data_IF_084189452787
#
_entry.id   IF_084189452787
#
_cell.length_a   1.000
_cell.length_b   1.000
_cell.length_c   1.000
_cell.angle_alpha   90.00
_cell.angle_beta   90.00
_cell.angle_gamma   90.00
#
_symmetry.space_group_name_H-M   'P 1'
#
loop_
_entity.id
_entity.type
_entity.pdbx_description
1 polymer ?
#
# COMPACT_ATOMS: atom_id res chain seq x y z
N UNK A 1 -28.37 24.66 3.79
CA UNK A 1 -28.19 22.59 4.31
C UNK A 1 -26.49 22.99 4.89
N UNK A 2 -26.88 22.83 5.73
CA UNK A 2 -25.30 23.07 7.21
C UNK A 2 -24.93 21.19 6.83
N UNK A 3 -24.04 20.69 5.77
CA UNK A 3 -23.42 19.96 5.71
C UNK A 3 -22.43 19.97 6.92
N UNK A 4 -22.73 18.38 8.22
CA UNK A 4 -21.89 18.19 8.95
C UNK A 4 -20.94 17.67 8.17
N UNK A 5 -19.88 18.22 8.31
CA UNK A 5 -18.45 17.68 8.19
C UNK A 5 -18.28 17.07 9.16
N UNK A 6 -18.28 15.64 9.41
CA UNK A 6 -18.03 14.56 10.18
C UNK A 6 -16.80 14.83 10.27
N UNK A 7 -15.82 15.04 11.35
CA UNK A 7 -14.59 15.14 11.91
C UNK A 7 -14.32 14.20 11.71
N UNK A 8 -13.73 13.79 10.59
CA UNK A 8 -12.64 12.49 10.35
C UNK A 8 -11.97 12.75 11.49
N UNK A 9 -10.57 11.92 12.00
CA UNK A 9 -9.82 11.88 13.09
C UNK A 9 -9.12 12.14 12.16
N UNK A 10 -8.67 11.95 10.80
CA UNK A 10 -7.61 11.71 9.12
C UNK A 10 -8.55 12.34 8.26
N UNK A 11 -8.76 13.82 8.51
CA UNK A 11 -9.51 14.36 7.04
C UNK A 11 -9.09 14.21 5.80
N UNK A 12 -7.66 14.13 6.01
CA UNK A 12 -6.48 14.02 4.33
C UNK A 12 -6.60 12.60 4.09
N UNK A 13 -6.36 12.04 5.12
CA UNK A 13 -6.21 10.41 4.54
C UNK A 13 -7.94 9.87 3.96
N UNK A 14 -8.66 10.60 4.43
CA UNK A 14 -10.32 10.48 4.36
C UNK A 14 -10.56 10.57 2.42
N UNK A 15 -10.25 11.79 2.43
CA UNK A 15 -9.80 12.53 1.08
C UNK A 15 -9.30 11.53 0.31
N UNK A 16 -8.04 11.01 0.27
CA UNK A 16 -7.02 10.51 -0.84
C UNK A 16 -7.71 9.33 -0.44
N UNK A 17 -8.45 8.21 0.08
CA UNK A 17 -8.65 7.38 0.14
C UNK A 17 -10.21 7.78 -0.66
N UNK A 18 -11.14 8.63 -0.61
CA UNK A 18 -11.84 8.71 -1.64
C UNK A 18 -11.16 8.81 -2.94
N UNK A 19 -10.56 9.43 -3.54
CA UNK A 19 -9.92 9.57 -4.82
C UNK A 19 -9.19 8.00 -4.86
N UNK A 20 -8.89 7.44 -4.46
CA UNK A 20 -8.57 6.27 -4.40
C UNK A 20 -10.11 5.16 -4.55
N UNK A 21 -10.64 5.57 -4.33
CA UNK A 21 -11.92 5.01 -4.58
C UNK A 21 -12.18 5.19 -5.52
N UNK A 22 -12.78 6.16 -6.40
CA UNK A 22 -12.97 6.56 -7.70
C UNK A 22 -11.99 6.17 -8.64
N UNK A 23 -10.72 5.90 -8.45
CA UNK A 23 -9.68 5.92 -9.69
C UNK A 23 -9.58 4.51 -9.75
N UNK A 24 -9.59 3.21 -8.62
CA UNK A 24 -9.56 1.99 -8.55
C UNK A 24 -10.75 1.32 -8.06
N UNK A 25 -11.93 1.63 -7.93
CA UNK A 25 -12.76 0.91 -7.02
C UNK A 25 -13.14 0.88 -6.10
N UNK A 26 -14.59 1.15 -5.52
CA UNK A 26 -14.78 1.09 -4.01
C UNK A 26 -14.63 0.11 -3.43
N UNK A 27 -14.93 -1.60 -3.55
CA UNK A 27 -14.85 -2.52 -3.16
C UNK A 27 -13.18 -2.99 -2.84
N UNK A 28 -12.17 -3.05 -3.94
CA UNK A 28 -10.91 -3.49 -3.92
C UNK A 28 -10.23 -2.41 -2.88
N UNK A 29 -10.63 -0.97 -2.83
CA UNK A 29 -9.80 0.00 -1.88
C UNK A 29 -10.01 -0.23 -0.38
N UNK A 30 -11.45 -0.61 -0.26
CA UNK A 30 -12.50 -1.14 1.02
C UNK A 30 -11.88 -2.49 1.52
N UNK A 31 -11.73 -3.82 0.60
CA UNK A 31 -10.82 -4.47 0.65
C UNK A 31 -9.35 -4.35 1.19
N UNK A 32 -8.53 -3.94 0.97
CA UNK A 32 -7.34 -3.29 1.12
C UNK A 32 -7.11 -2.91 2.66
N UNK A 33 -8.31 -1.87 2.79
CA UNK A 33 -8.35 -1.31 4.16
C UNK A 33 -8.72 -2.35 5.39
N UNK A 34 -9.83 -3.02 4.96
CA UNK A 34 -10.01 -4.03 6.13
C UNK A 34 -8.88 -4.84 6.26
N UNK A 35 -8.27 -5.05 5.09
CA UNK A 35 -6.80 -6.26 5.81
C UNK A 35 -5.86 -5.54 6.63
N UNK A 36 -5.74 -4.27 6.36
CA UNK A 36 -4.84 -3.17 7.08
C UNK A 36 -5.33 -3.27 8.45
N UNK A 37 -6.83 -2.97 8.58
CA UNK A 37 -7.27 -3.10 9.64
C UNK A 37 -6.94 -4.24 10.89
N UNK A 38 -7.17 -5.38 9.75
CA UNK A 38 -7.35 -6.88 10.21
C UNK A 38 -6.27 -7.43 10.45
N UNK A 39 -5.18 -6.84 10.62
CA UNK A 39 -3.14 -6.95 11.28
C UNK A 39 -2.54 -7.50 9.83
N UNK A 40 -3.41 -7.60 8.51
CA UNK A 40 -2.23 -7.70 7.62
C UNK A 40 -1.56 -6.47 7.01
N UNK A 41 -0.48 -6.08 6.44
CA UNK A 41 0.53 -5.39 6.59
C UNK A 41 0.54 -4.56 5.29
N UNK A 42 -0.68 -4.50 4.74
CA UNK A 42 -1.41 -4.21 3.03
C UNK A 42 -1.68 -2.03 2.93
N UNK A 43 -2.56 -2.17 4.37
CA UNK A 43 -2.82 -0.45 4.72
C UNK A 43 -2.06 0.13 6.00
N UNK A 44 -1.37 1.28 5.87
CA UNK A 44 -1.56 2.42 6.65
C UNK A 44 -1.66 3.58 6.66
N UNK A 45 -2.05 4.42 7.44
CA UNK A 45 -1.75 5.32 7.65
C UNK A 45 -2.08 6.35 8.81
N UNK A 46 -1.31 7.32 8.84
CA UNK A 46 -0.84 8.45 9.94
C UNK A 46 -0.70 9.92 9.77
N UNK A 47 -2.22 10.69 10.93
CA UNK A 47 -2.00 11.55 10.19
C UNK A 47 -2.68 12.34 11.87
N UNK A 48 -1.94 13.63 11.92
CA UNK A 48 -1.83 14.58 13.39
C UNK A 48 -1.85 13.43 14.81
N UNK A 49 -1.26 13.00 14.53
CA UNK A 49 -0.46 11.54 15.86
C UNK A 49 -1.69 10.57 15.65
N UNK A 50 -2.61 10.60 14.63
CA UNK A 50 -3.92 9.40 14.84
C UNK A 50 -3.45 8.53 13.59
N UNK A 51 -3.40 6.91 13.97
CA UNK A 51 -3.01 6.07 13.04
C UNK A 51 -3.65 5.19 12.80
N UNK A 52 -4.25 4.17 11.98
CA UNK A 52 -4.81 3.64 11.39
C UNK A 52 -4.28 2.38 10.12
N UNK A 53 -4.71 1.07 10.13
CA UNK A 53 -4.36 -0.40 10.02
C UNK A 53 -3.29 -0.55 10.29
N UNK A 54 -2.16 -1.43 10.02
CA UNK A 54 -0.96 -2.18 10.56
C UNK A 54 0.39 -1.60 9.78
N UNK A 55 1.15 -1.11 10.42
CA UNK A 55 2.51 -0.78 9.10
C UNK A 55 2.88 -1.90 8.82
N UNK A 56 3.93 -1.45 7.67
CA UNK A 56 4.82 -2.53 7.44
C UNK A 56 5.86 -2.82 8.87
N UNK A 57 6.63 -4.28 8.55
CA UNK A 57 7.65 -4.34 9.26
C UNK A 57 8.64 -3.17 8.90
N UNK A 58 9.50 -3.19 9.83
CA UNK A 58 10.71 -2.20 9.46
C UNK A 58 11.33 -3.59 8.93
N UNK A 59 11.62 -3.24 7.77
CA UNK A 59 13.02 -3.90 6.92
C UNK A 59 14.68 -3.39 7.39
N UNK A 60 15.19 -4.16 6.82
CA UNK A 60 16.82 -3.92 7.13
C UNK A 60 17.04 -2.67 6.67
N UNK A 61 16.11 -1.59 6.39
CA UNK A 61 16.64 -0.82 4.91
C UNK A 61 16.87 -1.42 3.56
N UNK A 62 17.07 -0.46 2.56
CA UNK A 62 17.83 -1.26 1.07
C UNK A 62 19.20 -1.37 1.49
N UNK A 63 19.58 -2.46 1.10
CA UNK A 63 21.18 -3.09 1.37
C UNK A 63 21.35 -2.84 -0.40
N UNK A 64 22.19 -2.07 -1.01
CA UNK A 64 22.73 -2.09 -2.07
C UNK A 64 24.17 -2.99 -2.69
N UNK A 65 24.68 -3.34 -1.38
CA UNK A 65 25.31 -4.73 -1.69
C UNK A 65 24.85 -5.91 -1.87
N UNK A 66 23.66 -5.98 -1.19
CA UNK A 66 22.94 -7.56 -0.58
C UNK A 66 22.01 -7.81 -2.08
N UNK A 67 21.77 -6.44 -3.00
CA UNK A 67 21.58 -7.03 -4.41
C UNK A 67 22.18 -7.64 -5.40
N UNK A 68 23.21 -7.27 -5.21
CA UNK A 68 24.47 -8.12 -6.33
C UNK A 68 24.58 -9.23 -5.80
N UNK A 69 24.41 -9.51 -4.81
CA UNK A 69 24.04 -11.28 -4.60
C UNK A 69 22.63 -11.56 -4.75
N UNK A 70 21.65 -11.25 -4.97
CA UNK A 70 20.78 -11.85 -5.47
C UNK A 70 21.13 -12.02 -7.22
N UNK A 71 21.41 -13.41 -7.84
CA UNK A 71 21.76 -13.83 -8.89
C UNK A 71 20.51 -13.75 -9.55
N UNK A 72 19.86 -12.84 -9.96
CA UNK A 72 18.66 -12.46 -10.79
C UNK A 72 19.03 -13.68 -12.20
N UNK A 73 18.29 -14.79 -12.14
CA UNK A 73 18.67 -15.39 -13.11
C UNK A 73 18.35 -14.24 -14.57
N UNK A 74 19.13 -14.75 -15.76
CA UNK A 74 19.19 -13.77 -16.61
C UNK A 74 17.95 -14.39 -17.51
N UNK A 75 16.94 -13.58 -17.68
CA UNK A 75 15.79 -14.33 -18.55
C UNK A 75 16.28 -14.53 -19.99
N UNK A 76 15.97 -15.79 -20.05
CA UNK A 76 16.22 -16.48 -21.07
C UNK A 76 16.24 -15.60 -22.65
N UNK A 77 16.93 -15.44 -23.13
CA UNK A 77 16.61 -14.67 -24.36
C UNK A 77 16.20 -15.39 -25.14
N UNK A 78 15.41 -14.65 -26.38
CA UNK A 78 14.90 -15.89 -27.35
C UNK A 78 15.24 -16.81 -28.05
N UNK A 79 16.51 -16.79 -28.39
CA UNK A 79 17.47 -17.62 -28.83
C UNK A 79 17.71 -18.86 -28.48
N UNK A 80 17.47 -19.04 -26.67
CA UNK A 80 17.18 -20.33 -26.02
C UNK A 80 15.98 -21.05 -26.34
N UNK A 81 14.95 -20.91 -26.77
CA UNK A 81 13.67 -21.57 -26.61
C UNK A 81 14.29 -22.48 -28.21
N UNK A 82 14.91 -23.90 -27.97
CA UNK A 82 14.72 -24.87 -29.31
C UNK A 82 13.17 -25.32 -29.19
N UNK A 83 12.87 -25.32 -30.50
CA UNK A 83 11.94 -26.34 -31.19
C UNK A 83 12.23 -28.09 -31.04
#
# INVERSE_FOLDING_TARGET
>A
MTTHRQKSDMPEITAWVSDLRDAFGVEEVNSIIRRGRDGEPVFFAQEGGSSYGTPLPAGNGWDAAGIDARRVDPIPTRASIKR
#
